data_IF_271784666598
#
_entry.id   IF_271784666598
#
_cell.length_a   1.000
_cell.length_b   1.000
_cell.length_c   1.000
_cell.angle_alpha   90.00
_cell.angle_beta   90.00
_cell.angle_gamma   90.00
#
_symmetry.space_group_name_H-M   'P 1'
#
loop_
_entity.id
_entity.type
_entity.pdbx_description
1 polymer ?
#
# COMPACT_ATOMS: atom_id res chain seq x y z
N UNK A 1 0.03 11.68 31.10
CA UNK A 1 -0.70 11.32 29.95
C UNK A 1 -1.52 9.62 30.81
N UNK A 2 -1.11 9.72 32.03
CA UNK A 2 -1.90 8.49 32.84
C UNK A 2 -2.68 8.82 34.00
N UNK A 3 -3.77 9.81 33.29
CA UNK A 3 -5.13 9.88 34.13
C UNK A 3 -6.53 9.14 33.82
N UNK A 4 -6.14 9.00 31.67
CA UNK A 4 -7.29 8.75 30.80
C UNK A 4 -7.35 7.06 31.04
N UNK A 5 -6.26 6.53 30.97
CA UNK A 5 -6.09 4.51 31.32
C UNK A 5 -6.20 4.26 32.71
N UNK A 6 -6.71 5.27 33.82
CA UNK A 6 -7.29 5.07 34.97
C UNK A 6 -8.64 4.92 35.12
N UNK A 7 -8.97 5.71 34.41
CA UNK A 7 -10.57 5.93 34.04
C UNK A 7 -10.98 5.06 33.37
N UNK A 8 -10.52 4.71 32.12
CA UNK A 8 -10.92 3.41 31.61
C UNK A 8 -11.08 2.04 32.01
N UNK A 9 -10.17 2.01 32.79
CA UNK A 9 -9.86 0.90 33.23
C UNK A 9 -11.00 0.80 34.37
N UNK A 10 -11.35 1.97 35.79
CA UNK A 10 -12.20 1.96 36.56
C UNK A 10 -13.83 1.61 35.88
N UNK A 11 -14.12 2.20 34.34
CA UNK A 11 -15.34 2.45 34.14
C UNK A 11 -15.66 1.03 33.40
N UNK A 12 -14.71 0.36 32.94
CA UNK A 12 -14.76 -1.08 32.58
C UNK A 12 -15.19 -1.95 33.52
N UNK A 13 -14.34 -1.61 34.66
CA UNK A 13 -14.50 -2.92 35.68
C UNK A 13 -15.84 -2.45 36.58
N UNK A 14 -16.43 -1.17 36.59
CA UNK A 14 -17.48 -0.97 36.93
C UNK A 14 -18.47 -1.90 36.45
N UNK A 15 -18.58 -1.92 34.61
CA UNK A 15 -19.60 -2.48 33.91
C UNK A 15 -19.37 -3.75 33.97
N UNK A 16 -18.48 -4.42 34.83
CA UNK A 16 -18.09 -5.74 34.86
C UNK A 16 -19.02 -6.29 36.10
N UNK A 17 -18.68 -5.46 37.32
CA UNK A 17 -19.04 -5.83 38.54
C UNK A 17 -20.68 -5.85 38.49
N UNK A 18 -21.26 -4.29 38.13
CA UNK A 18 -22.77 -4.26 37.74
C UNK A 18 -23.25 -5.21 36.67
N UNK A 19 -22.87 -6.34 35.51
CA UNK A 19 -23.04 -6.95 35.05
C UNK A 19 -23.14 -8.52 35.84
N UNK A 20 -21.95 -8.56 36.91
CA UNK A 20 -22.09 -10.29 37.35
C UNK A 20 -23.27 -9.51 38.25
N UNK A 21 -23.38 -8.34 39.43
CA UNK A 21 -24.54 -8.60 40.49
C UNK A 21 -26.18 -8.41 39.49
N UNK A 22 -26.22 -8.38 38.83
CA UNK A 22 -27.44 -8.26 37.76
C UNK A 22 -27.66 -9.95 37.37
N UNK A 23 -26.57 -10.84 37.15
CA UNK A 23 -26.43 -12.37 36.77
C UNK A 23 -26.72 -13.46 38.03
N UNK A 24 -26.73 -12.62 39.69
CA UNK A 24 -26.49 -12.89 40.55
C UNK A 24 -28.36 -13.14 41.17
N UNK A 25 -28.44 -11.19 40.92
CA UNK A 25 -29.60 -11.31 41.42
C UNK A 25 -31.07 -11.80 40.36
N UNK A 26 -30.82 -12.20 39.35
CA UNK A 26 -31.58 -12.82 38.13
C UNK A 26 -31.73 -14.77 38.38
N UNK A 27 -30.40 -15.47 39.07
CA UNK A 27 -30.32 -16.25 39.41
C UNK A 27 -30.96 -16.59 41.10
N UNK A 28 -30.62 -15.50 41.97
CA UNK A 28 -31.62 -15.87 43.16
C UNK A 28 -33.30 -15.61 42.66
N UNK A 29 -34.01 -14.93 41.88
CA UNK A 29 -35.60 -14.63 41.48
C UNK A 29 -35.45 -15.96 40.98
N UNK A 30 -34.80 -16.48 39.68
CA UNK A 30 -35.24 -17.84 39.07
C UNK A 30 -35.39 -18.87 39.91
N UNK A 31 -34.11 -19.10 41.45
CA UNK A 31 -34.32 -19.84 42.25
C UNK A 31 -35.67 -19.80 43.02
N UNK A 32 -35.92 -18.34 44.02
CA UNK A 32 -37.05 -18.48 44.42
C UNK A 32 -38.56 -18.68 43.93
N UNK A 33 -38.82 -18.74 42.53
CA UNK A 33 -39.69 -18.67 41.70
C UNK A 33 -40.17 -20.08 41.14
N UNK A 34 -38.84 -20.91 41.37
CA UNK A 34 -38.59 -22.11 40.90
C UNK A 34 -39.38 -22.94 42.06
N UNK A 35 -38.78 -22.52 43.54
CA UNK A 35 -38.95 -23.13 44.81
C UNK A 35 -40.69 -22.90 45.03
N UNK A 36 -41.36 -21.78 44.69
CA UNK A 36 -42.52 -21.07 44.45
C UNK A 36 -43.20 -21.99 44.54
N UNK A 37 -42.91 -22.08 42.81
CA UNK A 37 -43.72 -23.23 41.68
C UNK A 37 -44.38 -24.20 41.71
N UNK A 38 -42.81 -25.03 43.06
CA UNK A 38 -42.65 -26.79 43.32
C UNK A 38 -43.12 -26.93 44.47
N UNK A 39 -43.45 -25.64 45.37
CA UNK A 39 -44.03 -26.20 46.96
C UNK A 39 -45.94 -25.47 46.40
N UNK A 40 -45.99 -24.63 45.02
CA UNK A 40 -47.54 -24.57 44.61
C UNK A 40 -48.15 -25.71 43.76
N UNK A 41 -47.31 -26.51 43.32
CA UNK A 41 -47.79 -28.25 42.61
C UNK A 41 -47.95 -29.14 43.85
N UNK A 42 -47.30 -29.49 44.65
CA UNK A 42 -47.66 -30.39 45.84
C UNK A 42 -48.81 -30.32 46.71
N UNK A 43 -49.05 -28.89 46.91
CA UNK A 43 -50.82 -28.89 47.60
C UNK A 43 -51.47 -28.37 46.37
N UNK A 44 -52.68 -28.74 46.54
CA UNK A 44 -53.72 -28.31 45.67
C UNK A 44 -54.20 -26.47 46.36
N UNK A 45 -53.30 -25.66 45.41
CA UNK A 45 -53.49 -24.41 45.60
C UNK A 45 -54.74 -23.63 45.73
N UNK A 46 -54.74 -22.88 46.56
CA UNK A 46 -56.33 -22.21 47.13
C UNK A 46 -56.39 -21.41 45.84
N UNK A 47 -57.61 -21.03 45.14
CA UNK A 47 -58.08 -20.23 44.01
C UNK A 47 -56.95 -18.87 44.42
N UNK A 48 -56.90 -18.35 45.76
CA UNK A 48 -57.41 -16.78 46.05
C UNK A 48 -55.21 -16.72 46.10
N UNK A 49 -54.70 -17.32 46.34
CA UNK A 49 -53.55 -17.73 46.07
C UNK A 49 -52.98 -17.25 44.76
N UNK A 50 -53.65 -18.57 43.86
CA UNK A 50 -53.10 -18.43 42.37
C UNK A 50 -53.21 -17.02 41.54
N UNK A 51 -54.47 -16.32 42.44
CA UNK A 51 -54.79 -14.56 41.48
C UNK A 51 -53.92 -14.17 42.13
N UNK A 52 -52.90 -14.24 43.34
CA UNK A 52 -51.96 -13.40 43.20
C UNK A 52 -50.73 -13.16 43.22
N UNK A 53 -50.34 -14.44 42.08
CA UNK A 53 -49.08 -15.08 41.90
C UNK A 53 -48.55 -14.14 40.82
N UNK A 54 -49.26 -13.62 40.25
CA UNK A 54 -48.76 -12.50 38.88
C UNK A 54 -49.85 -11.49 38.56
N UNK A 55 -50.09 -10.56 39.12
CA UNK A 55 -51.16 -9.44 38.59
C UNK A 55 -51.05 -9.70 37.18
N UNK A 56 -51.79 -9.45 36.18
CA UNK A 56 -52.07 -9.60 34.97
C UNK A 56 -51.52 -8.38 34.85
N UNK A 57 -52.21 -7.51 34.97
CA UNK A 57 -51.83 -5.91 34.71
C UNK A 57 -49.91 -5.75 34.74
N UNK A 58 -49.65 -6.31 35.78
CA UNK A 58 -48.13 -5.96 36.32
C UNK A 58 -46.96 -6.92 34.89
N UNK A 59 -48.19 -8.00 34.41
CA UNK A 59 -47.37 -8.61 33.56
C UNK A 59 -47.59 -7.93 31.96
N UNK A 60 -48.86 -7.45 32.06
CA UNK A 60 -49.18 -6.59 30.30
C UNK A 60 -48.29 -5.54 30.76
N UNK A 61 -47.59 -4.86 31.75
CA UNK A 61 -47.14 -3.27 31.99
C UNK A 61 -45.71 -3.67 32.08
N UNK A 62 -45.06 -5.05 32.12
CA UNK A 62 -43.83 -5.37 32.40
C UNK A 62 -43.23 -5.97 30.51
N UNK A 63 -44.15 -6.48 29.87
CA UNK A 63 -44.10 -6.90 28.36
C UNK A 63 -44.19 -5.83 27.99
N UNK A 64 -45.33 -4.74 27.63
CA UNK A 64 -45.22 -3.73 27.37
C UNK A 64 -44.13 -2.65 27.55
N UNK A 65 -43.49 -3.02 28.36
CA UNK A 65 -42.10 -2.36 28.66
C UNK A 65 -40.67 -2.84 27.73
N UNK A 66 -40.95 -4.85 27.92
CA UNK A 66 -39.88 -5.09 27.40
C UNK A 66 -40.20 -5.08 25.59
N UNK A 67 -41.46 -4.56 24.96
CA UNK A 67 -41.27 -4.14 23.57
C UNK A 67 -40.82 -3.23 23.25
N UNK A 68 -41.56 -1.94 24.05
CA UNK A 68 -40.78 -0.58 23.99
C UNK A 68 -39.02 -0.69 23.97
N UNK A 69 -38.79 -1.39 24.48
CA UNK A 69 -36.79 -1.48 25.08
C UNK A 69 -36.48 -2.15 23.93
N UNK A 70 -37.22 -3.05 23.16
CA UNK A 70 -36.37 -4.20 21.96
C UNK A 70 -36.77 -3.13 20.83
N UNK A 71 -37.99 -2.29 20.72
CA UNK A 71 -37.58 -1.03 19.78
C UNK A 71 -37.11 -0.27 19.67
N UNK A 72 -36.80 0.45 21.09
CA UNK A 72 -36.00 1.18 21.28
C UNK A 72 -34.07 0.96 20.81
N UNK A 73 -33.79 -0.47 21.20
CA UNK A 73 -32.70 -1.11 20.56
C UNK A 73 -32.68 -1.58 18.93
N UNK A 74 -33.80 -1.56 18.51
CA UNK A 74 -33.44 -1.22 17.08
C UNK A 74 -33.59 -0.31 16.65
N UNK A 75 -33.83 0.54 17.40
CA UNK A 75 -34.14 2.25 16.89
C UNK A 75 -32.59 2.40 16.18
N UNK A 76 -31.79 2.19 17.86
CA UNK A 76 -30.09 2.62 18.32
C UNK A 76 -29.42 1.67 17.24
N UNK A 77 -29.80 0.35 17.19
CA UNK A 77 -29.17 -0.37 16.04
C UNK A 77 -28.99 0.10 14.66
N UNK A 78 -30.38 0.35 14.30
CA UNK A 78 -30.74 1.11 13.00
C UNK A 78 -29.66 2.24 12.63
N UNK A 79 -29.53 3.14 13.93
CA UNK A 79 -29.30 4.45 13.36
C UNK A 79 -27.45 4.19 13.69
N UNK A 80 -26.63 3.55 14.22
CA UNK A 80 -25.62 2.62 14.62
C UNK A 80 -24.83 2.33 13.12
N UNK A 81 -25.94 0.85 12.34
CA UNK A 81 -25.41 1.02 11.57
C UNK A 81 -25.73 2.01 9.80
N UNK A 82 -26.94 3.06 10.52
CA UNK A 82 -26.55 4.05 8.87
C UNK A 82 -25.38 4.54 9.09
N UNK A 83 -24.70 5.17 10.30
CA UNK A 83 -23.86 5.88 10.61
C UNK A 83 -22.29 5.27 9.84
N UNK A 84 -22.52 3.78 10.32
CA UNK A 84 -21.68 3.11 10.06
C UNK A 84 -21.22 2.89 8.36
N UNK A 85 -22.50 2.63 7.60
CA UNK A 85 -22.37 2.78 6.18
C UNK A 85 -21.82 4.28 5.36
N UNK A 86 -22.56 5.03 6.18
CA UNK A 86 -21.75 6.50 5.55
C UNK A 86 -20.65 6.54 5.98
N UNK A 87 -19.92 5.97 7.24
CA UNK A 87 -18.31 6.41 7.23
C UNK A 87 -17.85 5.28 6.31
N UNK A 88 -18.11 3.95 5.58
CA UNK A 88 -17.75 3.29 4.78
C UNK A 88 -17.44 3.90 3.61
N UNK A 89 -18.93 4.78 2.95
CA UNK A 89 -19.06 5.37 2.02
C UNK A 89 -18.31 7.02 1.90
N UNK A 90 -17.91 7.60 2.92
CA UNK A 90 -16.77 8.49 2.78
C UNK A 90 -15.39 8.24 3.11
N UNK A 91 -15.07 6.88 3.37
CA UNK A 91 -13.52 6.13 3.27
C UNK A 91 -13.64 5.81 2.07
N UNK A 92 -14.35 5.17 1.11
CA UNK A 92 -14.47 5.08 -0.01
C UNK A 92 -13.89 6.00 -1.35
N UNK A 93 -14.95 7.49 -0.82
CA UNK A 93 -14.76 8.14 -1.31
C UNK A 93 -13.67 9.00 -1.17
N UNK A 94 -12.84 8.78 -0.36
CA UNK A 94 -11.43 9.50 0.35
C UNK A 94 -10.55 8.17 -0.24
N UNK A 95 -10.79 7.24 -0.10
CA UNK A 95 -9.82 6.26 -1.02
C UNK A 95 -9.78 6.72 -2.62
N UNK A 96 -10.67 6.46 -3.20
CA UNK A 96 -10.84 6.59 -4.66
C UNK A 96 -10.32 7.96 -5.06
N UNK A 97 -10.33 9.15 -4.22
CA UNK A 97 -9.54 10.51 -4.30
C UNK A 97 -8.43 10.04 -3.90
N UNK A 98 -7.78 9.28 -2.84
CA UNK A 98 -6.44 9.83 -2.57
C UNK A 98 -5.61 9.01 -3.37
N UNK A 99 -6.52 7.75 -4.00
CA UNK A 99 -5.42 7.00 -4.92
C UNK A 99 -4.60 7.27 -5.65
N UNK A 100 -4.75 8.25 -6.96
CA UNK A 100 -3.76 8.09 -8.43
C UNK A 100 -4.22 9.58 -9.52
N UNK A 101 -5.35 10.24 -8.77
CA UNK A 101 -5.46 10.92 -10.40
C UNK A 101 -4.86 12.15 -10.28
N UNK A 102 -4.18 13.32 -8.83
CA UNK A 102 -3.81 14.55 -9.25
C UNK A 102 -2.29 14.13 -9.01
N UNK A 103 -1.42 13.27 -8.83
CA UNK A 103 -0.34 13.13 -8.47
C UNK A 103 0.35 12.55 -9.84
N UNK A 104 -0.38 11.49 -10.40
CA UNK A 104 -0.12 10.74 -11.63
C UNK A 104 -0.38 11.95 -12.74
N UNK A 105 -1.49 12.90 -12.50
CA UNK A 105 -1.66 13.90 -13.98
C UNK A 105 -0.53 14.79 -13.59
N UNK A 106 -0.29 15.36 -12.47
CA UNK A 106 1.36 16.47 -12.38
C UNK A 106 2.79 15.40 -12.69
N UNK A 107 2.43 14.47 -12.25
CA UNK A 107 4.04 13.49 -12.53
C UNK A 107 3.98 13.33 -14.29
N UNK A 108 3.25 12.87 -15.28
CA UNK A 108 2.47 13.08 -16.73
C UNK A 108 2.73 13.93 -17.40
N UNK A 109 2.00 15.05 -16.54
CA UNK A 109 2.25 16.74 -17.53
C UNK A 109 4.22 17.24 -16.67
N UNK A 110 4.79 16.82 -16.32
CA UNK A 110 6.01 17.45 -15.77
C UNK A 110 7.02 16.58 -16.76
N UNK A 111 6.53 15.05 -17.45
CA UNK A 111 7.19 14.35 -17.86
C UNK A 111 7.49 14.32 -19.49
N UNK A 112 5.71 14.75 -19.53
CA UNK A 112 5.34 15.70 -21.16
C UNK A 112 6.45 16.94 -21.07
N UNK A 113 6.45 17.37 -20.38
CA UNK A 113 7.29 19.06 -20.55
C UNK A 113 8.25 18.77 -20.72
N UNK A 114 9.20 17.50 -19.71
CA UNK A 114 10.44 17.13 -20.06
C UNK A 114 11.12 17.01 -21.22
N UNK A 115 10.01 15.92 -21.85
CA UNK A 115 10.29 15.28 -23.50
C UNK A 115 10.16 16.56 -23.90
N UNK A 116 8.88 17.10 -24.72
CA UNK A 116 9.28 18.67 -25.25
C UNK A 116 10.62 19.30 -25.14
N UNK A 117 10.91 19.69 -23.76
CA UNK A 117 11.81 20.61 -23.83
C UNK A 117 13.54 19.35 -24.38
N UNK A 118 13.54 18.25 -24.11
CA UNK A 118 14.52 17.32 -24.71
C UNK A 118 14.75 17.26 -26.20
N UNK A 119 13.35 17.08 -26.54
CA UNK A 119 13.14 17.02 -28.36
C UNK A 119 13.11 18.35 -29.16
N UNK A 120 13.11 19.49 -28.15
CA UNK A 120 13.12 20.70 -28.97
C UNK A 120 14.74 20.90 -29.18
N UNK A 121 15.64 20.57 -28.10
CA UNK A 121 17.03 20.75 -28.08
C UNK A 121 17.62 19.60 -29.02
N UNK A 122 17.63 18.53 -29.27
CA UNK A 122 17.73 17.79 -30.60
C UNK A 122 17.39 18.33 -31.40
N UNK A 123 16.20 19.04 -31.90
CA UNK A 123 15.69 19.50 -32.92
C UNK A 123 16.21 20.88 -33.54
N UNK A 124 16.78 21.53 -32.55
CA UNK A 124 17.86 22.91 -32.52
C UNK A 124 18.98 22.06 -32.80
N UNK A 125 19.55 21.22 -31.93
CA UNK A 125 20.74 20.92 -31.92
C UNK A 125 21.18 20.14 -33.82
N UNK A 126 20.14 19.36 -34.43
CA UNK A 126 20.23 18.72 -35.72
C UNK A 126 19.79 20.17 -37.03
N UNK A 127 19.34 20.65 -36.15
CA UNK A 127 18.57 22.15 -37.41
C UNK A 127 20.21 22.85 -37.49
N UNK A 128 21.01 23.30 -36.14
CA UNK A 128 21.90 24.60 -36.67
C UNK A 128 23.31 23.78 -37.24
N UNK A 129 23.59 22.40 -37.13
CA UNK A 129 24.27 21.91 -38.16
C UNK A 129 23.58 20.97 -39.13
N UNK A 130 22.89 21.91 -40.25
CA UNK A 130 23.50 21.46 -41.29
C UNK A 130 22.98 22.55 -42.19
N UNK A 131 23.45 23.15 -43.21
CA UNK A 131 23.44 22.64 -44.72
C UNK A 131 24.39 22.24 -45.32
N UNK A 132 25.77 21.53 -44.56
CA UNK A 132 26.55 20.93 -45.16
C UNK A 132 27.16 20.33 -44.62
N UNK A 133 26.35 18.81 -44.49
CA UNK A 133 26.61 17.12 -43.76
C UNK A 133 26.23 16.50 -45.71
N UNK A 134 26.85 17.07 -46.67
CA UNK A 134 26.87 16.00 -48.08
C UNK A 134 27.78 14.86 -47.01
N UNK A 135 26.68 13.88 -46.98
CA UNK A 135 27.89 11.88 -46.79
C UNK A 135 28.50 11.90 -48.15
N UNK A 136 29.38 12.48 -48.45
CA UNK A 136 30.63 11.66 -49.31
C UNK A 136 31.12 10.44 -47.98
N UNK A 137 31.11 9.66 -48.54
CA UNK A 137 31.32 8.57 -48.73
C UNK A 137 33.24 8.20 -48.39
N UNK A 138 33.60 8.39 -46.93
CA UNK A 138 35.12 8.21 -46.89
C UNK A 138 35.11 7.62 -45.49
N UNK A 139 36.23 6.18 -45.97
CA UNK A 139 36.49 4.97 -45.24
C UNK A 139 36.77 5.18 -43.79
N UNK A 140 35.73 4.31 -43.13
CA UNK A 140 36.67 3.53 -41.94
C UNK A 140 38.13 3.22 -41.74
N UNK A 141 38.91 4.06 -41.07
CA UNK A 141 40.17 4.34 -40.99
C UNK A 141 40.78 5.34 -40.26
N UNK A 142 40.43 6.78 -40.28
CA UNK A 142 41.37 7.93 -39.28
C UNK A 142 40.24 7.94 -38.60
N UNK A 143 40.32 8.16 -37.56
CA UNK A 143 40.02 8.50 -36.01
C UNK A 143 40.25 10.16 -36.48
N UNK A 144 39.37 10.86 -37.10
CA UNK A 144 38.94 12.29 -37.08
C UNK A 144 39.05 12.71 -36.07
N UNK A 145 40.00 13.96 -35.30
CA UNK A 145 39.57 13.99 -34.14
C UNK A 145 38.36 15.38 -34.16
N UNK A 146 37.13 14.41 -33.27
CA UNK A 146 36.29 15.37 -33.25
C UNK A 146 36.26 16.60 -32.77
N UNK A 147 36.43 17.71 -33.05
CA UNK A 147 36.45 19.09 -32.85
C UNK A 147 35.02 19.14 -31.86
N UNK A 148 34.84 18.23 -30.47
CA UNK A 148 34.31 18.12 -29.80
C UNK A 148 33.93 19.31 -28.61
N UNK A 149 32.55 20.08 -29.24
CA UNK A 149 32.69 21.56 -28.27
C UNK A 149 32.65 20.93 -27.10
N UNK A 150 33.47 21.45 -26.12
CA UNK A 150 33.43 20.99 -25.19
C UNK A 150 33.22 22.04 -23.90
N UNK A 151 31.94 21.59 -23.09
CA UNK A 151 31.22 22.25 -22.39
C UNK A 151 32.22 22.30 -20.75
N UNK A 152 32.16 22.57 -19.95
CA UNK A 152 32.07 22.80 -18.44
C UNK A 152 31.25 22.16 -18.29
N UNK A 153 31.88 20.61 -17.29
CA UNK A 153 30.37 20.11 -16.30
C UNK A 153 29.78 21.06 -15.59
N UNK A 154 30.77 21.73 -14.76
CA UNK A 154 30.15 22.45 -13.69
C UNK A 154 29.73 23.43 -13.99
N UNK A 155 29.51 24.10 -15.20
CA UNK A 155 29.03 25.70 -15.69
C UNK A 155 28.54 25.66 -16.71
N UNK A 156 28.29 24.59 -17.69
CA UNK A 156 28.53 24.59 -18.82
C UNK A 156 28.85 25.43 -19.83
N UNK A 157 29.77 26.15 -20.01
CA UNK A 157 30.82 27.29 -20.28
C UNK A 157 31.47 26.82 -21.38
N UNK A 158 30.74 27.07 -22.59
CA UNK A 158 31.55 26.50 -24.15
C UNK A 158 32.96 26.56 -23.50
N UNK A 159 34.17 25.75 -24.33
CA UNK A 159 35.39 25.92 -24.11
C UNK A 159 36.43 25.26 -25.22
N UNK A 160 37.13 26.30 -25.99
CA UNK A 160 37.66 25.96 -26.81
C UNK A 160 39.09 24.72 -26.62
N UNK A 161 39.24 24.14 -26.87
CA UNK A 161 40.33 22.78 -26.44
C UNK A 161 41.10 22.41 -27.81
N UNK A 162 42.04 22.96 -27.88
CA UNK A 162 42.92 22.75 -28.84
C UNK A 162 43.65 21.31 -28.76
N UNK A 163 43.18 20.23 -28.55
CA UNK A 163 44.06 19.16 -29.02
C UNK A 163 44.97 18.54 -29.87
N UNK A 164 46.12 19.34 -29.51
CA UNK A 164 47.34 18.80 -30.03
C UNK A 164 47.52 17.23 -29.98
N UNK A 165 47.80 16.75 -31.38
CA UNK A 165 48.01 15.25 -32.13
C UNK A 165 48.90 15.09 -30.98
N UNK A 166 49.89 15.50 -30.44
CA UNK A 166 51.14 15.52 -29.85
C UNK A 166 50.94 14.59 -28.39
N UNK A 167 49.76 14.60 -27.67
CA UNK A 167 49.53 14.03 -26.79
C UNK A 167 48.99 12.60 -26.74
N UNK A 168 48.84 12.23 -27.73
CA UNK A 168 48.66 10.64 -28.41
C UNK A 168 49.56 10.00 -28.66
N UNK A 169 50.72 10.24 -28.28
CA UNK A 169 52.01 8.99 -28.80
C UNK A 169 52.99 8.72 -27.73
N UNK A 170 52.49 8.80 -26.75
CA UNK A 170 53.39 8.43 -25.42
C UNK A 170 52.84 7.10 -24.75
N UNK A 171 52.01 6.00 -25.02
CA UNK A 171 52.05 5.01 -24.17
C UNK A 171 52.79 3.90 -24.87
N UNK A 172 53.42 3.58 -24.27
CA UNK A 172 53.98 2.16 -24.69
C UNK A 172 53.14 1.22 -25.21
N UNK A 173 53.20 0.96 -25.93
CA UNK A 173 52.62 -0.44 -26.73
C UNK A 173 53.02 -1.38 -26.14
N UNK A 174 52.81 -2.07 -25.46
CA UNK A 174 52.48 -3.18 -24.84
C UNK A 174 51.87 -4.45 -25.21
N UNK A 175 52.46 -4.58 -26.63
CA UNK A 175 52.09 -5.84 -27.11
C UNK A 175 51.90 -7.15 -26.17
N UNK A 176 50.72 -7.44 -25.41
CA UNK A 176 50.64 -8.48 -24.80
C UNK A 176 48.74 -8.61 -24.90
N UNK A 177 48.10 -8.65 -26.00
CA UNK A 177 47.03 -8.35 -26.31
C UNK A 177 46.01 -9.71 -25.12
N UNK A 178 45.28 -9.07 -24.62
CA UNK A 178 44.21 -9.75 -23.23
C UNK A 178 43.78 -10.98 -23.67
N UNK A 179 43.86 -11.76 -22.35
CA UNK A 179 43.61 -13.27 -22.70
C UNK A 179 42.11 -13.24 -23.67
N UNK A 180 42.50 -13.77 -24.97
CA UNK A 180 40.82 -14.27 -25.47
C UNK A 180 39.87 -14.95 -24.35
N UNK A 181 38.84 -13.91 -23.93
CA UNK A 181 37.95 -14.87 -22.48
C UNK A 181 37.30 -16.04 -23.76
N UNK A 182 37.53 -16.96 -23.09
CA UNK A 182 36.63 -18.10 -22.93
C UNK A 182 35.18 -17.90 -22.37
N UNK A 183 34.04 -17.82 -23.75
CA UNK A 183 32.60 -17.49 -22.96
C UNK A 183 32.24 -18.46 -22.81
N UNK A 184 31.46 -18.74 -21.33
CA UNK A 184 31.03 -19.86 -20.97
C UNK A 184 29.84 -20.80 -21.56
N UNK A 185 29.67 -20.70 -22.50
CA UNK A 185 29.29 -21.22 -23.84
C UNK A 185 29.18 -22.57 -23.93
N UNK A 186 28.31 -23.33 -24.24
CA UNK A 186 28.85 -24.97 -24.65
C UNK A 186 29.41 -24.87 -25.74
N UNK A 187 30.87 -25.45 -25.73
CA UNK A 187 31.52 -25.88 -26.86
C UNK A 187 30.81 -26.06 -28.23
N UNK A 188 31.11 -25.58 -28.74
CA UNK A 188 30.69 -25.98 -30.46
C UNK A 188 31.27 -27.20 -31.12
N UNK A 189 30.87 -27.55 -32.00
CA UNK A 189 31.61 -29.02 -32.72
C UNK A 189 32.86 -28.94 -33.40
N UNK A 190 33.05 -27.36 -33.64
CA UNK A 190 34.27 -27.04 -34.46
C UNK A 190 35.50 -26.95 -32.92
N UNK A 191 35.24 -26.01 -31.74
CA UNK A 191 36.04 -26.38 -30.86
C UNK A 191 36.22 -27.38 -30.67
N UNK A 192 35.43 -28.66 -30.21
CA UNK A 192 35.43 -29.62 -29.54
C UNK A 192 36.48 -30.15 -30.84
N UNK A 193 36.86 -30.46 -32.02
CA UNK A 193 37.68 -30.85 -32.98
C UNK A 193 39.26 -29.96 -33.14
N UNK A 194 39.18 -28.62 -32.52
CA UNK A 194 40.25 -28.04 -32.59
C UNK A 194 40.49 -28.47 -30.93
N UNK A 195 40.08 -28.93 -30.34
CA UNK A 195 40.79 -29.33 -28.62
C UNK A 195 41.17 -30.66 -28.70
N UNK A 196 40.60 -31.63 -29.83
CA UNK A 196 41.20 -32.96 -29.91
C UNK A 196 42.35 -33.08 -30.62
N UNK A 197 42.82 -32.13 -31.71
CA UNK A 197 43.94 -31.43 -32.19
C UNK A 197 45.02 -31.05 -31.18
N UNK A 198 44.79 -30.37 -30.23
CA UNK A 198 45.36 -29.90 -29.49
C UNK A 198 45.87 -30.52 -28.00
N UNK A 199 45.29 -31.49 -28.00
CA UNK A 199 45.80 -32.71 -27.04
C UNK A 199 46.57 -33.90 -27.31
N UNK A 200 46.60 -33.74 -28.80
CA UNK A 200 47.30 -34.96 -29.63
C UNK A 200 48.98 -34.39 -29.72
N UNK A 201 49.17 -32.90 -29.48
CA UNK A 201 50.86 -32.13 -29.86
C UNK A 201 51.34 -32.86 -28.53
#
# INVERSE_FOLDING_TARGET
MTIGCKQRISDVLRIYTDNNNNNNNNNNNNNNNINISLALKLTKADREDVKSFINRLEFDSTNQTLEKLIEDLFAKLNVAENELKSLLIDLQETMENKLDRDEMEQLREWLEKRFKSINKRLNSFTHDTSPTRQITDDAAGLKRSLMQHYHCISCDRPLEVALSQEYLGSYPADSRGFPMNKSIRPYTTFDLESLRHQIQT
#
